data_IF_997480649825
#
_entry.id   IF_997480649825
#
_cell.length_a   1.000
_cell.length_b   1.000
_cell.length_c   1.000
_cell.angle_alpha   90.00
_cell.angle_beta   90.00
_cell.angle_gamma   90.00
#
_symmetry.space_group_name_H-M   'P 1'
#
loop_
_entity.id
_entity.type
_entity.pdbx_description
1 polymer ?
#
# COMPACT_ATOMS: atom_id res chain seq x y z
N UNK A 1 -27.25 -2.35 -0.91
CA UNK A 1 -27.35 -3.45 -0.45
C UNK A 1 -28.75 -4.19 0.02
N UNK A 2 -29.03 -4.81 -1.37
CA UNK A 2 -30.25 -5.50 -1.79
C UNK A 2 -30.28 -7.06 -2.59
N UNK A 3 -28.86 -7.14 -2.92
CA UNK A 3 -28.51 -8.17 -3.54
C UNK A 3 -27.55 -8.98 -2.77
N UNK A 4 -26.62 -8.57 -1.92
CA UNK A 4 -26.10 -9.04 -0.90
C UNK A 4 -27.11 -10.22 0.57
N UNK A 5 -27.39 -11.11 -0.04
CA UNK A 5 -27.59 -12.25 0.90
C UNK A 5 -26.36 -12.04 2.54
N UNK A 6 -27.21 -11.99 2.97
CA UNK A 6 -26.09 -11.58 4.31
C UNK A 6 -24.70 -12.32 4.60
N UNK A 7 -24.27 -13.21 4.14
CA UNK A 7 -23.19 -13.97 3.85
C UNK A 7 -21.86 -13.48 2.46
N UNK A 8 -22.55 -12.69 1.45
CA UNK A 8 -21.61 -12.20 1.08
C UNK A 8 -21.17 -10.77 1.59
N UNK A 9 -22.13 -10.13 2.09
CA UNK A 9 -21.57 -8.98 2.65
C UNK A 9 -20.32 -9.25 3.85
N UNK A 10 -20.55 -10.41 4.84
CA UNK A 10 -19.52 -10.76 5.24
C UNK A 10 -18.03 -10.92 4.45
N UNK A 11 -18.27 -11.87 3.51
CA UNK A 11 -16.72 -12.23 2.98
C UNK A 11 -16.51 -10.49 2.08
N UNK A 12 -17.04 -9.52 1.84
CA UNK A 12 -16.83 -7.88 1.16
C UNK A 12 -16.02 -7.62 2.62
N UNK A 13 -16.35 -7.39 3.84
CA UNK A 13 -15.53 -6.94 4.98
C UNK A 13 -14.39 -7.87 5.02
N UNK A 14 -13.99 -8.67 5.37
CA UNK A 14 -13.48 -10.16 5.17
C UNK A 14 -12.46 -9.63 4.46
N UNK A 15 -12.34 -9.74 2.87
CA UNK A 15 -11.76 -9.45 2.10
C UNK A 15 -10.87 -7.98 2.01
N UNK A 16 -11.50 -7.43 2.62
CA UNK A 16 -11.32 -5.67 2.63
C UNK A 16 -10.02 -5.59 3.57
N UNK A 17 -10.80 -6.29 4.74
CA UNK A 17 -9.57 -6.45 6.27
C UNK A 17 -8.07 -6.93 5.56
N UNK A 18 -8.38 -8.44 4.62
CA UNK A 18 -7.39 -9.29 4.26
C UNK A 18 -6.34 -8.58 3.18
N UNK A 19 -6.86 -7.72 2.42
CA UNK A 19 -6.27 -6.65 1.19
C UNK A 19 -5.69 -5.61 1.99
N UNK A 20 -5.95 -5.22 3.08
CA UNK A 20 -5.04 -3.94 4.03
C UNK A 20 -4.21 -4.81 4.76
N UNK A 21 -4.29 -6.04 4.86
CA UNK A 21 -3.24 -6.46 5.48
C UNK A 21 -2.32 -7.37 4.92
N UNK A 22 -2.73 -7.80 3.86
CA UNK A 22 -1.96 -8.56 2.63
C UNK A 22 -0.63 -7.34 2.24
N UNK A 23 -1.19 -5.77 1.77
CA UNK A 23 -0.43 -5.07 1.04
C UNK A 23 0.59 -4.11 2.56
N UNK A 24 0.00 -4.13 3.85
CA UNK A 24 1.00 -3.86 4.57
C UNK A 24 2.40 -4.75 4.81
N UNK A 25 1.88 -5.95 4.93
CA UNK A 25 2.89 -7.32 4.60
C UNK A 25 3.94 -6.98 3.32
N UNK A 26 3.64 -6.68 2.02
CA UNK A 26 4.33 -6.40 0.90
C UNK A 26 5.50 -5.41 1.11
N UNK A 27 4.39 -4.12 1.72
CA UNK A 27 5.53 -3.28 2.09
C UNK A 27 6.60 -3.17 2.85
N UNK A 28 6.04 -3.94 4.20
CA UNK A 28 6.96 -4.27 5.03
C UNK A 28 7.88 -5.09 4.17
N UNK A 29 8.17 -6.08 3.43
CA UNK A 29 9.35 -6.67 3.19
C UNK A 29 9.98 -5.97 2.08
N UNK A 30 9.53 -5.58 1.12
CA UNK A 30 9.88 -4.30 -0.03
C UNK A 30 10.71 -3.55 0.29
N UNK A 31 10.45 -2.68 1.81
CA UNK A 31 11.21 -1.65 2.49
C UNK A 31 11.82 -1.56 3.64
N UNK A 32 11.34 -2.42 4.29
CA UNK A 32 12.01 -2.59 5.36
C UNK A 32 13.11 -3.72 5.77
N UNK A 33 13.02 -4.61 5.66
CA UNK A 33 13.99 -5.61 5.21
C UNK A 33 12.98 -6.71 6.09
N UNK A 34 13.46 -8.09 4.93
CA UNK A 34 12.23 -9.48 5.91
C UNK A 34 13.77 -10.43 6.40
N UNK A 35 13.33 -9.79 8.01
CA UNK A 35 13.92 -10.47 9.32
C UNK A 35 13.05 -11.70 9.83
N UNK A 36 12.76 -12.59 9.13
CA UNK A 36 11.57 -13.81 9.69
C UNK A 36 11.75 -14.55 10.96
N UNK A 37 12.62 -14.37 11.00
CA UNK A 37 13.32 -14.89 12.32
C UNK A 37 13.39 -13.91 14.09
N UNK A 38 13.10 -12.64 13.47
CA UNK A 38 12.68 -11.41 14.92
C UNK A 38 11.94 -11.15 15.12
N UNK A 39 11.81 -11.00 16.19
CA UNK A 39 10.49 -10.56 16.72
C UNK A 39 10.39 -8.95 16.39
N UNK A 40 11.17 -8.39 16.12
CA UNK A 40 11.61 -7.17 14.96
C UNK A 40 10.33 -6.86 13.83
N UNK A 41 10.46 -7.85 13.37
CA UNK A 41 9.34 -7.82 12.20
C UNK A 41 8.08 -8.41 12.71
N UNK A 42 7.59 -8.96 13.34
CA UNK A 42 6.40 -9.00 14.06
C UNK A 42 5.99 -7.73 14.61
N UNK A 43 7.11 -6.25 14.97
CA UNK A 43 6.42 -5.26 15.49
C UNK A 43 6.73 -3.92 14.23
N UNK A 44 7.19 -4.21 13.55
CA UNK A 44 7.25 -3.52 12.20
C UNK A 44 5.94 -3.81 11.71
N UNK A 45 5.48 -5.01 11.98
CA UNK A 45 4.06 -5.26 10.50
C UNK A 45 3.02 -4.50 11.46
N UNK A 46 3.04 -5.07 12.75
CA UNK A 46 1.79 -4.32 13.64
C UNK A 46 2.13 -3.12 13.53
N UNK A 47 3.31 -2.25 13.31
CA UNK A 47 3.25 -0.39 13.56
C UNK A 47 2.84 -0.35 12.10
N UNK A 48 3.10 -1.10 10.88
CA UNK A 48 2.67 -0.89 9.81
C UNK A 48 0.90 -1.07 9.48
N UNK A 49 0.59 -1.95 10.09
CA UNK A 49 -1.26 -1.88 9.65
C UNK A 49 -1.65 -0.77 10.71
N UNK A 50 -1.12 -0.35 11.58
CA UNK A 50 -1.67 0.39 12.58
C UNK A 50 -1.89 2.19 11.65
N UNK A 51 -0.43 2.17 11.45
CA UNK A 51 -0.15 3.25 10.43
C UNK A 51 -1.57 3.37 9.15
N UNK A 52 -1.60 2.57 8.84
CA UNK A 52 -2.95 2.42 7.49
C UNK A 52 -4.25 2.23 8.34
N UNK A 53 -4.69 2.30 9.43
CA UNK A 53 -5.62 2.41 9.69
C UNK A 53 -5.80 3.37 10.56
N UNK A 54 -4.66 4.26 11.06
CA UNK A 54 -5.28 5.68 11.15
C UNK A 54 -4.91 7.03 10.00
N UNK A 55 -4.30 5.86 8.92
CA UNK A 55 -4.82 7.14 7.80
C UNK A 55 -6.25 7.31 7.66
N UNK A 56 -6.54 5.78 7.42
CA UNK A 56 -8.16 5.76 7.12
C UNK A 56 -8.81 6.97 8.23
N UNK A 57 -8.60 6.76 9.58
CA UNK A 57 -9.23 7.50 10.15
C UNK A 57 -9.30 8.99 10.19
N UNK A 58 -8.18 9.80 9.70
CA UNK A 58 -7.56 10.80 9.90
C UNK A 58 -8.48 11.87 8.36
N UNK A 59 -7.93 11.04 7.35
CA UNK A 59 -8.30 11.81 5.69
C UNK A 59 -9.86 11.68 5.37
N UNK A 60 -10.60 12.96 5.09
CA UNK A 60 -11.68 13.06 4.77
C UNK A 60 -11.75 12.35 3.34
N UNK A 61 -12.91 11.88 2.99
CA UNK A 61 -13.20 10.76 1.78
C UNK A 61 -12.83 11.84 0.79
N UNK A 62 -11.75 11.86 -0.12
CA UNK A 62 -11.29 11.89 -1.18
C UNK A 62 -12.31 12.03 -2.38
N UNK A 63 -12.45 12.39 -2.74
CA UNK A 63 -13.28 12.52 -4.97
C UNK A 63 -12.37 11.82 -5.77
N UNK A 64 -13.50 10.53 -6.62
CA UNK A 64 -12.31 10.27 -7.32
C UNK A 64 -11.59 10.95 -8.37
N UNK A 65 -11.64 11.99 -8.90
CA UNK A 65 -11.86 12.61 -9.87
C UNK A 65 -9.98 13.16 -9.07
N UNK A 66 -9.73 13.62 -7.46
CA UNK A 66 -8.52 14.60 -7.21
C UNK A 66 -7.50 13.13 -7.25
N UNK A 67 -8.10 11.80 -6.48
CA UNK A 67 -7.43 10.53 -6.54
C UNK A 67 -6.98 10.64 -8.17
N UNK A 68 -7.53 10.15 -9.14
CA UNK A 68 -6.99 9.85 -10.57
C UNK A 68 -5.85 11.05 -11.15
N UNK A 69 -6.52 12.27 -11.22
CA UNK A 69 -5.46 13.32 -10.94
C UNK A 69 -3.87 13.07 -10.00
N UNK A 70 -4.40 13.10 -9.22
CA UNK A 70 -2.85 12.33 -8.41
C UNK A 70 -1.57 11.64 -8.99
N UNK A 71 -2.84 10.51 -9.16
CA UNK A 71 -2.06 8.93 -10.00
C UNK A 71 -1.25 9.25 -11.39
N UNK A 72 -2.31 10.04 -12.16
CA UNK A 72 -1.78 10.30 -13.48
C UNK A 72 -0.31 11.03 -13.89
N UNK A 73 -0.87 12.58 -12.74
CA UNK A 73 0.20 13.68 -13.29
C UNK A 73 1.39 13.61 -12.18
N UNK A 74 1.36 12.75 -10.80
CA UNK A 74 2.31 12.70 -10.08
C UNK A 74 2.95 11.42 -9.73
N UNK A 75 2.34 10.54 -9.63
CA UNK A 75 2.75 9.19 -9.42
C UNK A 75 3.26 8.21 -10.63
N UNK A 76 2.50 8.33 -11.86
CA UNK A 76 3.70 8.37 -13.19
C UNK A 76 4.32 8.94 -13.82
N UNK A 77 4.51 9.83 -13.86
CA UNK A 77 6.11 10.85 -14.12
C UNK A 77 6.90 10.45 -13.67
N UNK A 78 6.82 10.44 -12.07
CA UNK A 78 7.79 10.34 -10.93
C UNK A 78 8.81 8.99 -10.85
N UNK A 79 7.38 7.62 -11.18
CA UNK A 79 7.83 6.44 -11.43
C UNK A 79 8.70 6.28 -12.40
N UNK A 80 8.26 6.82 -13.19
CA UNK A 80 9.38 6.81 -14.82
C UNK A 80 10.84 7.36 -14.76
N UNK A 81 10.85 9.36 -14.33
CA UNK A 81 11.75 9.44 -13.46
C UNK A 81 13.02 8.75 -13.03
N UNK A 82 12.52 8.09 -11.57
CA UNK A 82 13.20 7.34 -10.95
C UNK A 82 13.43 5.76 -11.80
N UNK A 83 12.93 5.51 -13.02
CA UNK A 83 13.12 3.94 -13.34
C UNK A 83 14.43 4.73 -14.31
N UNK A 84 14.62 5.68 -15.23
CA UNK A 84 15.22 5.82 -16.25
C UNK A 84 16.51 6.61 -15.15
N UNK A 85 16.58 7.64 -13.82
CA UNK A 85 17.34 7.79 -13.43
C UNK A 85 18.52 6.98 -12.88
N UNK A 86 17.55 5.82 -12.02
CA UNK A 86 18.46 4.32 -12.19
C UNK A 86 19.40 3.75 -13.13
N UNK A 87 18.89 3.44 -14.26
CA UNK A 87 19.10 2.92 -15.53
C UNK A 87 20.52 3.68 -16.04
N UNK A 88 20.51 4.91 -15.59
CA UNK A 88 21.74 6.43 -16.48
C UNK A 88 22.47 5.73 -14.98
N UNK A 89 22.83 5.87 -14.01
CA UNK A 89 23.43 5.67 -12.84
C UNK A 89 24.04 4.64 -13.25
N UNK A 90 23.43 3.07 -13.22
CA UNK A 90 23.83 1.78 -13.39
C UNK A 90 25.10 2.05 -14.78
N UNK A 91 24.55 2.58 -15.71
CA UNK A 91 25.49 3.33 -16.74
C UNK A 91 26.31 4.03 -17.21
N UNK A 92 26.28 4.57 -16.28
CA UNK A 92 27.49 5.25 -15.48
C UNK A 92 28.71 4.80 -14.98
N UNK A 93 28.02 4.06 -13.55
CA UNK A 93 28.95 3.17 -12.52
C UNK A 93 29.43 2.04 -13.22
N UNK A 94 28.78 1.59 -14.39
CA UNK A 94 29.73 0.24 -14.94
C UNK A 94 30.59 0.87 -16.18
#
# INVERSE_FOLDING_TARGET
AEEYSSGGFAFIFLSEYMNIIFMSLLCCVMFLGCDLYSILFFFKLTFMVFAFIWVRGTLPRYRYDKLMYLTWSMFLPLSLNYLIFFSGVILMIL
#
